data_IF_113117960149
#
_entry.id   IF_113117960149
#
_cell.length_a   1.000
_cell.length_b   1.000
_cell.length_c   1.000
_cell.angle_alpha   90.00
_cell.angle_beta   90.00
_cell.angle_gamma   90.00
#
_symmetry.space_group_name_H-M   'P 1'
#
loop_
_entity.id
_entity.type
_entity.pdbx_description
1 polymer ?
#
# COMPACT_ATOMS: atom_id res chain seq x y z
N UNK A 1 -43.68 -20.96 8.15
CA UNK A 1 -42.18 -21.12 8.76
C UNK A 1 -41.28 -21.44 8.09
N UNK A 2 -41.45 -22.36 7.42
CA UNK A 2 -40.65 -22.63 5.93
C UNK A 2 -40.38 -21.68 4.83
N UNK A 3 -40.87 -20.35 4.54
CA UNK A 3 -40.81 -19.14 3.61
C UNK A 3 -39.72 -18.40 4.84
N UNK A 4 -39.81 -18.19 5.58
CA UNK A 4 -38.84 -17.59 6.70
C UNK A 4 -37.63 -18.57 6.51
N UNK A 5 -37.65 -19.29 6.88
CA UNK A 5 -36.41 -20.73 6.91
C UNK A 5 -35.55 -20.43 5.77
N UNK A 6 -35.91 -20.67 4.77
CA UNK A 6 -35.66 -20.16 3.18
C UNK A 6 -34.75 -19.19 2.99
N UNK A 7 -35.43 -18.09 3.49
CA UNK A 7 -34.84 -16.11 3.54
C UNK A 7 -33.58 -16.00 4.02
N UNK A 8 -34.03 -16.91 5.54
CA UNK A 8 -32.30 -16.98 5.85
C UNK A 8 -31.17 -17.46 5.35
N UNK A 9 -31.13 -18.85 5.42
CA UNK A 9 -30.32 -19.57 4.57
C UNK A 9 -29.77 -18.85 2.96
N UNK A 10 -30.83 -18.61 2.48
CA UNK A 10 -30.48 -17.77 1.22
C UNK A 10 -29.14 -16.65 1.41
N UNK A 11 -29.76 -15.75 2.27
CA UNK A 11 -28.86 -14.16 2.80
C UNK A 11 -27.86 -15.09 3.90
N UNK A 12 -27.79 -15.96 4.37
CA UNK A 12 -26.49 -16.87 5.14
C UNK A 12 -25.86 -16.89 3.45
N UNK A 13 -26.24 -17.88 2.81
CA UNK A 13 -25.27 -18.16 1.50
C UNK A 13 -24.42 -16.82 1.39
N UNK A 14 -25.74 -16.48 0.75
CA UNK A 14 -25.12 -15.14 -0.16
C UNK A 14 -24.23 -14.25 0.10
N UNK A 15 -24.05 -13.50 1.69
CA UNK A 15 -23.22 -13.48 2.83
C UNK A 15 -21.53 -14.48 2.65
N UNK A 16 -21.96 -15.39 2.64
CA UNK A 16 -20.56 -16.36 2.53
C UNK A 16 -19.98 -16.08 0.94
N UNK A 17 -20.72 -16.37 0.30
CA UNK A 17 -20.12 -15.75 -1.63
C UNK A 17 -19.46 -14.61 -1.47
N UNK A 18 -20.20 -13.26 -0.81
CA UNK A 18 -19.67 -12.44 -0.56
C UNK A 18 -18.59 -12.18 -0.12
N UNK A 19 -18.61 -12.95 1.23
CA UNK A 19 -16.85 -13.12 1.60
C UNK A 19 -15.79 -13.93 1.45
N UNK A 20 -15.98 -14.76 0.27
CA UNK A 20 -15.42 -14.84 0.04
C UNK A 20 -14.64 -14.51 -1.86
N UNK A 21 -15.56 -13.65 -2.71
CA UNK A 21 -14.98 -12.70 -3.17
C UNK A 21 -14.13 -11.27 -2.86
N UNK A 22 -15.04 -10.93 -1.24
CA UNK A 22 -13.78 -10.25 -0.63
C UNK A 22 -12.67 -10.74 -0.06
N UNK A 23 -12.50 -11.96 0.40
CA UNK A 23 -11.17 -12.47 0.73
C UNK A 23 -10.48 -12.57 -0.98
N UNK A 24 -10.76 -13.32 -2.17
CA UNK A 24 -10.06 -12.82 -3.38
C UNK A 24 -9.52 -11.36 -3.72
N UNK A 25 -10.56 -10.46 -3.56
CA UNK A 25 -10.16 -8.81 -3.34
C UNK A 25 -9.01 -8.97 -2.69
N UNK A 26 -9.20 -8.82 -1.50
CA UNK A 26 -7.78 -8.54 -0.68
C UNK A 26 -6.79 -9.12 -1.35
N UNK A 27 -6.65 -10.66 -1.18
CA UNK A 27 -5.91 -11.22 -1.86
C UNK A 27 -5.21 -10.60 -3.43
N UNK A 28 -5.58 -9.97 -3.88
CA UNK A 28 -5.32 -9.68 -5.27
C UNK A 28 -4.42 -7.96 -5.17
N UNK A 29 -5.21 -7.59 -3.99
CA UNK A 29 -4.98 -6.21 -3.82
C UNK A 29 -3.39 -6.72 -3.10
N UNK A 30 -3.28 -7.47 -2.07
CA UNK A 30 -2.09 -7.60 -1.52
C UNK A 30 -0.77 -8.18 -2.42
N UNK A 31 -1.45 -8.88 -3.55
CA UNK A 31 -0.16 -9.42 -4.61
C UNK A 31 0.35 -8.60 -5.29
N UNK A 32 -0.64 -7.88 -5.88
CA UNK A 32 -0.33 -6.39 -6.61
C UNK A 32 0.73 -5.24 -5.90
N UNK A 33 0.09 -4.90 -4.81
CA UNK A 33 0.59 -3.86 -3.90
C UNK A 33 2.20 -4.65 -3.31
N UNK A 34 2.29 -6.09 -3.39
CA UNK A 34 3.83 -6.48 -2.60
C UNK A 34 4.62 -6.44 -3.82
N UNK A 35 4.30 -6.11 -5.53
CA UNK A 35 5.10 -6.31 -6.55
C UNK A 35 5.10 -5.09 -7.11
N UNK A 36 4.25 -4.10 -6.30
CA UNK A 36 5.24 -2.35 -6.91
C UNK A 36 3.77 -2.01 -7.64
N UNK A 37 2.96 -2.85 -8.17
CA UNK A 37 2.06 -2.88 -8.68
C UNK A 37 1.23 -1.83 -8.68
N UNK A 38 0.59 -0.50 -9.59
CA UNK A 38 -0.67 0.34 -8.72
C UNK A 38 -1.40 0.54 -9.98
N UNK A 39 -2.56 0.99 -10.06
CA UNK A 39 -3.41 1.44 -11.04
C UNK A 39 -3.50 2.69 -11.31
N UNK A 40 -2.78 3.19 -10.94
CA UNK A 40 -2.36 5.03 -11.24
C UNK A 40 -1.09 5.04 -10.22
N UNK A 41 -0.10 5.90 -10.92
CA UNK A 41 0.86 6.25 -9.93
C UNK A 41 2.41 4.86 -10.03
N UNK A 42 2.16 4.04 -11.19
CA UNK A 42 2.69 3.19 -11.84
C UNK A 42 3.56 3.89 -12.76
N UNK A 43 4.92 4.43 -12.55
CA UNK A 43 5.62 4.99 -13.05
C UNK A 43 6.79 3.83 -13.45
N UNK A 44 7.72 3.71 -14.81
CA UNK A 44 8.98 3.20 -14.72
C UNK A 44 10.10 3.47 -13.30
N UNK A 45 10.43 2.67 -12.37
CA UNK A 45 11.07 3.34 -10.82
C UNK A 45 10.29 3.71 -10.11
N UNK A 46 9.19 3.37 -10.00
CA UNK A 46 8.03 3.49 -8.66
C UNK A 46 8.04 2.97 -7.47
N UNK A 47 8.65 1.55 -8.14
CA UNK A 47 9.02 0.43 -7.56
C UNK A 47 10.51 0.44 -6.50
N UNK A 48 11.33 1.66 -7.35
CA UNK A 48 12.67 2.02 -6.75
C UNK A 48 12.48 3.11 -5.97
N UNK A 49 13.71 3.53 -4.87
CA UNK A 49 13.88 4.52 -4.12
C UNK A 49 14.56 5.23 -4.88
N UNK A 50 14.43 6.74 -5.01
CA UNK A 50 15.07 7.83 -5.74
C UNK A 50 16.34 7.62 -5.26
N UNK A 51 17.15 7.52 -6.20
CA UNK A 51 18.78 8.32 -6.61
C UNK A 51 18.92 9.26 -7.17
N UNK A 52 18.06 10.04 -7.67
CA UNK A 52 18.23 11.64 -7.78
C UNK A 52 18.56 11.88 -6.64
N UNK A 53 19.68 13.29 -6.57
CA UNK A 53 20.49 14.50 -5.56
C UNK A 53 19.37 14.53 -4.56
N UNK A 54 19.11 14.67 -3.28
CA UNK A 54 18.11 15.84 -2.57
C UNK A 54 19.36 15.96 -1.20
N UNK A 55 18.45 16.88 -0.60
CA UNK A 55 18.75 17.66 0.48
C UNK A 55 17.60 17.93 1.44
N UNK A 56 18.78 17.58 2.70
CA UNK A 56 17.85 17.73 4.13
C UNK A 56 18.57 17.82 5.19
N UNK A 57 18.18 18.03 6.35
CA UNK A 57 18.18 18.59 7.87
C UNK A 57 19.02 17.41 8.29
N UNK A 58 20.37 17.53 9.14
CA UNK A 58 21.31 16.87 8.67
C UNK A 58 20.99 16.06 10.56
N UNK A 59 20.18 16.47 11.28
CA UNK A 59 19.06 15.96 12.48
C UNK A 59 18.56 15.14 11.85
N UNK A 60 17.70 15.49 10.87
CA UNK A 60 16.98 13.99 10.36
C UNK A 60 17.31 12.98 10.06
N UNK A 61 18.57 13.04 9.26
CA UNK A 61 18.98 12.17 8.57
C UNK A 61 19.84 11.34 10.00
N UNK A 62 20.90 12.10 10.79
CA UNK A 62 21.22 11.14 12.14
C UNK A 62 20.05 10.64 12.88
N UNK A 63 18.70 10.73 12.69
CA UNK A 63 17.73 9.91 13.20
C UNK A 63 17.22 8.79 12.62
N UNK A 64 17.44 9.00 11.35
CA UNK A 64 17.32 7.55 10.43
C UNK A 64 18.17 6.90 10.47
N UNK A 65 19.85 7.17 10.28
CA UNK A 65 20.99 6.57 10.31
C UNK A 65 22.00 6.43 11.43
N UNK A 66 21.48 7.09 12.29
CA UNK A 66 22.54 6.84 13.88
C UNK A 66 23.51 7.67 13.64
N UNK A 67 23.82 8.85 13.26
CA UNK A 67 24.63 9.93 13.65
C UNK A 67 25.54 9.61 12.62
N UNK A 68 25.17 8.89 11.72
CA UNK A 68 26.40 8.49 10.30
C UNK A 68 26.63 9.46 9.73
N UNK A 69 25.81 10.52 9.43
CA UNK A 69 26.09 11.67 8.34
C UNK A 69 27.42 12.16 8.76
N UNK A 70 27.78 12.00 9.20
CA UNK A 70 28.71 13.83 10.21
C UNK A 70 30.48 13.17 9.54
N UNK A 71 29.99 11.78 9.72
CA UNK A 71 31.44 10.53 9.05
C UNK A 71 31.61 10.62 8.21
N UNK A 72 30.41 10.36 7.68
CA UNK A 72 30.15 10.23 5.97
C UNK A 72 30.41 11.13 5.01
N UNK A 73 30.65 12.43 5.37
CA UNK A 73 30.46 13.77 4.89
C UNK A 73 31.98 14.14 5.04
N UNK A 74 32.79 13.73 5.82
CA UNK A 74 34.43 14.14 6.22
C UNK A 74 34.85 13.04 5.22
N UNK A 75 34.95 11.61 5.14
CA UNK A 75 35.29 10.53 4.74
C UNK A 75 34.65 10.33 3.21
N UNK A 76 33.97 10.87 2.38
CA UNK A 76 33.16 10.51 1.22
C UNK A 76 32.48 12.16 0.89
N UNK A 77 33.24 13.24 0.68
CA UNK A 77 32.27 14.38 0.38
C UNK A 77 31.66 14.67 -0.73
N UNK A 78 32.13 13.91 -2.13
CA UNK A 78 31.64 13.80 -2.98
C UNK A 78 30.18 13.22 -2.86
N UNK A 79 29.77 12.59 -1.94
CA UNK A 79 28.36 11.56 -1.91
C UNK A 79 27.51 12.08 -0.69
N UNK A 80 28.38 13.03 0.32
CA UNK A 80 27.50 13.97 1.24
C UNK A 80 28.09 14.88 1.46
N UNK A 81 27.36 16.25 0.99
CA UNK A 81 27.74 17.32 0.90
C UNK A 81 27.40 18.33 2.34
N UNK A 82 28.16 18.74 3.71
CA UNK A 82 27.30 19.37 4.70
C UNK A 82 26.92 20.87 4.19
N UNK A 83 26.28 21.64 4.12
CA UNK A 83 25.82 23.11 3.84
C UNK A 83 24.89 23.65 5.12
N UNK A 84 25.09 24.98 4.98
CA UNK A 84 23.57 25.62 5.86
C UNK A 84 23.04 26.54 5.38
N UNK A 85 21.67 25.90 5.79
CA UNK A 85 20.52 26.47 4.93
C UNK A 85 20.13 28.36 4.99
N UNK A 86 20.44 28.58 4.30
CA UNK A 86 20.39 29.99 4.22
C UNK A 86 18.93 30.59 4.76
N UNK A 87 17.86 29.92 4.88
CA UNK A 87 16.58 30.27 4.96
C UNK A 87 16.41 29.74 6.64
N UNK A 88 17.26 28.97 7.19
CA UNK A 88 16.87 28.47 8.72
C UNK A 88 18.16 28.70 9.23
N UNK A 89 19.45 28.89 8.80
CA UNK A 89 20.73 29.27 9.22
C UNK A 89 20.86 27.60 10.01
N UNK A 90 19.86 26.31 9.48
CA UNK A 90 20.21 25.04 10.20
C UNK A 90 21.14 24.27 9.37
N UNK A 91 21.42 23.03 9.73
CA UNK A 91 22.63 22.25 9.25
C UNK A 91 21.89 21.68 8.49
N UNK A 92 22.12 21.10 6.90
CA UNK A 92 21.98 20.37 5.97
C UNK A 92 22.67 19.59 5.37
N UNK A 93 22.46 18.15 5.06
CA UNK A 93 23.25 17.65 4.00
C UNK A 93 22.77 17.43 2.50
N UNK A 94 22.95 17.54 1.63
CA UNK A 94 23.18 17.04 0.44
C UNK A 94 23.43 15.47 -0.01
N UNK A 95 22.63 14.49 -0.32
CA UNK A 95 22.70 13.43 -0.76
C UNK A 95 22.76 12.68 -2.40
N UNK A 96 24.08 13.25 -2.64
CA UNK A 96 24.28 13.15 -3.98
C UNK A 96 22.93 11.79 -4.85
N UNK A 97 23.95 10.64 -4.51
CA UNK A 97 23.42 9.10 -4.64
C UNK A 97 21.65 8.92 -4.15
N UNK A 98 21.11 9.96 -4.05
CA UNK A 98 19.70 10.21 -3.00
C UNK A 98 18.90 9.34 -2.32
N UNK A 99 17.71 9.09 -2.29
CA UNK A 99 17.16 8.99 -0.84
C UNK A 99 17.24 6.94 -0.52
N UNK A 100 17.30 6.61 -1.90
CA UNK A 100 18.28 4.81 -2.09
C UNK A 100 19.08 4.77 -0.75
N UNK A 101 20.43 5.49 -0.97
CA UNK A 101 21.67 5.54 0.08
C UNK A 101 20.94 5.39 1.58
N UNK A 102 20.23 6.52 1.77
CA UNK A 102 19.96 6.66 3.21
C UNK A 102 19.39 5.51 3.85
N UNK A 103 18.68 5.09 3.08
CA UNK A 103 18.30 3.63 3.60
C UNK A 103 18.87 2.36 3.69
N UNK A 104 19.73 2.44 2.86
CA UNK A 104 20.61 1.56 2.96
C UNK A 104 21.63 1.49 4.35
N UNK A 105 22.47 2.88 4.58
CA UNK A 105 22.84 3.73 5.84
C UNK A 105 21.75 2.95 7.22
N UNK A 106 20.34 3.03 7.13
CA UNK A 106 19.78 3.00 7.97
C UNK A 106 19.32 1.41 8.09
N UNK A 107 20.45 0.72 7.11
CA UNK A 107 20.27 -1.13 7.73
C UNK A 107 18.63 -1.54 6.85
N UNK A 108 17.95 -0.14 6.59
CA UNK A 108 16.31 -0.83 5.57
C UNK A 108 16.90 -1.16 4.51
N UNK A 109 15.66 -2.11 3.81
CA UNK A 109 15.10 -2.41 2.48
C UNK A 109 15.58 -1.28 1.32
N UNK A 110 16.48 -1.51 0.44
CA UNK A 110 16.29 -0.25 -0.72
C UNK A 110 15.98 -0.92 -2.53
N UNK A 111 15.77 -1.83 -2.48
CA UNK A 111 15.68 -2.60 -3.55
C UNK A 111 14.09 -2.35 -4.28
N UNK A 112 13.30 -2.87 -3.65
CA UNK A 112 12.14 -2.53 -3.60
C UNK A 112 11.96 -0.75 -3.10
N UNK A 113 10.57 0.32 -3.19
CA UNK A 113 9.99 0.42 -2.54
C UNK A 113 8.87 0.01 -1.74
N UNK A 114 9.78 -1.44 -0.76
CA UNK A 114 8.96 -1.82 0.25
C UNK A 114 8.55 -0.50 1.15
N UNK A 115 7.18 -0.27 0.69
CA UNK A 115 6.50 0.64 2.00
C UNK A 115 6.26 -0.22 3.23
N UNK A 116 7.47 -0.01 4.17
CA UNK A 116 7.14 -0.21 5.31
C UNK A 116 5.89 -0.36 6.12
N UNK A 117 5.22 0.73 5.60
CA UNK A 117 3.53 0.71 5.26
C UNK A 117 2.88 -0.78 4.74
N UNK A 118 3.22 -1.27 3.65
CA UNK A 118 2.46 -2.23 2.91
C UNK A 118 2.72 -3.70 3.77
N UNK A 119 3.68 -3.81 4.96
CA UNK A 119 3.34 -5.11 5.90
C UNK A 119 2.04 -4.72 6.85
N UNK A 120 2.15 -3.56 7.59
CA UNK A 120 1.34 -3.52 8.43
C UNK A 120 -0.14 -3.45 7.90
N UNK A 121 -0.24 -2.12 7.23
CA UNK A 121 -1.37 -2.02 6.47
C UNK A 121 -2.01 -2.71 5.88
N UNK A 122 -1.34 -3.57 4.90
CA UNK A 122 -1.63 -4.45 4.33
C UNK A 122 -2.77 -5.51 5.13
N UNK A 123 -1.70 -6.28 6.53
CA UNK A 123 -2.14 -6.88 7.44
C UNK A 123 -3.62 -6.70 8.20
N UNK A 124 -3.74 -4.95 7.93
CA UNK A 124 -4.78 -4.56 8.82
C UNK A 124 -6.04 -4.17 7.17
N UNK A 125 -5.94 -4.09 5.96
CA UNK A 125 -7.06 -4.75 5.02
C UNK A 125 -7.35 -6.28 5.59
N UNK A 126 -8.89 -5.55 5.21
CA UNK A 126 -9.89 -6.16 5.93
C UNK A 126 -11.34 -6.12 4.86
N UNK A 127 -12.23 -7.07 4.95
CA UNK A 127 -14.10 -7.12 4.95
C UNK A 127 -14.86 -5.74 5.98
N UNK A 128 -14.49 -4.80 5.77
CA UNK A 128 -15.31 -4.02 6.89
C UNK A 128 -16.58 -3.76 6.84
N UNK A 129 -16.96 -5.10 5.74
CA UNK A 129 -18.69 -5.53 5.84
C UNK A 129 -19.08 -5.85 5.05
N UNK A 130 -19.47 -7.18 4.90
CA UNK A 130 -20.55 -7.84 4.32
C UNK A 130 -21.48 -7.96 4.13
N UNK A 131 -22.28 -7.19 3.14
CA UNK A 131 -23.78 -8.06 2.88
C UNK A 131 -24.18 -8.89 1.92
N UNK A 132 -25.28 -9.50 1.62
CA UNK A 132 -25.42 -10.37 1.06
C UNK A 132 -25.37 -10.27 -1.00
N UNK A 133 -24.96 -8.74 -0.67
CA UNK A 133 -25.03 -8.19 -2.16
C UNK A 133 -23.59 -7.40 -2.54
N UNK A 134 -22.96 -7.06 -1.62
CA UNK A 134 -21.50 -6.41 -1.88
C UNK A 134 -21.07 -6.34 -0.54
N UNK A 135 -19.59 -6.39 -0.79
CA UNK A 135 -18.32 -6.58 0.40
C UNK A 135 -17.74 -5.28 0.09
N UNK A 136 -17.60 -4.87 1.30
CA UNK A 136 -16.37 -3.09 1.40
C UNK A 136 -15.23 -3.66 1.91
N UNK A 137 -14.48 -3.31 1.04
CA UNK A 137 -12.84 -3.80 1.49
C UNK A 137 -12.59 -2.75 2.38
N UNK A 138 -11.31 -2.39 3.02
CA UNK A 138 -10.78 -0.91 3.71
C UNK A 138 -9.90 -1.59 5.04
N UNK A 139 -9.83 -0.33 6.35
CA UNK A 139 -8.87 -0.78 7.00
C UNK A 139 -10.04 -0.28 8.25
N UNK A 140 -9.62 -1.25 9.34
CA UNK A 140 -10.65 -1.03 11.08
C UNK A 140 -9.82 0.15 11.57
N UNK A 141 -8.21 -0.06 11.27
CA UNK A 141 -7.41 0.76 11.97
C UNK A 141 -7.30 2.44 11.27
N UNK A 142 -8.12 3.11 12.70
CA UNK A 142 -7.64 4.72 11.78
C UNK A 142 -6.86 5.21 10.76
N UNK A 143 -5.40 4.52 11.77
CA UNK A 143 -3.91 5.03 11.00
C UNK A 143 -3.86 4.46 9.87
N UNK A 144 -3.94 3.00 9.29
CA UNK A 144 -4.10 2.41 8.28
C UNK A 144 -5.11 3.14 7.47
N UNK A 145 -6.15 3.53 7.63
CA UNK A 145 -7.18 4.08 7.05
C UNK A 145 -6.88 5.66 6.73
N UNK A 146 -6.57 6.14 7.01
CA UNK A 146 -5.57 7.94 6.94
C UNK A 146 -4.50 7.51 6.11
N UNK A 147 -3.68 6.85 6.32
CA UNK A 147 -2.50 6.74 5.06
C UNK A 147 -3.25 5.99 4.27
N UNK A 148 -4.15 5.22 3.93
CA UNK A 148 -4.89 5.01 2.72
C UNK A 148 -5.43 6.00 1.95
N UNK A 149 -6.09 6.49 2.44
CA UNK A 149 -6.81 8.15 1.86
C UNK A 149 -5.43 8.70 1.01
N UNK A 150 -4.33 8.88 1.64
CA UNK A 150 -3.28 10.04 1.41
C UNK A 150 -2.42 9.57 0.11
N UNK A 151 -2.30 8.25 -0.18
CA UNK A 151 -1.81 7.38 -1.38
C UNK A 151 -3.08 7.18 -2.46
N UNK A 152 -4.21 6.84 -1.76
CA UNK A 152 -5.15 6.52 -3.22
C UNK A 152 -5.59 7.74 -3.66
N UNK A 153 -5.80 9.08 -3.08
CA UNK A 153 -7.19 9.88 -3.28
C UNK A 153 -6.30 11.31 -3.07
N UNK A 154 -5.59 11.55 -1.84
CA UNK A 154 -5.12 13.00 -1.56
C UNK A 154 -3.62 13.05 -2.57
N UNK A 155 -2.61 12.06 -2.77
CA UNK A 155 -1.60 11.64 -3.06
C UNK A 155 -0.21 12.13 -2.23
N UNK A 156 0.61 11.29 -1.82
CA UNK A 156 1.36 11.49 -0.69
C UNK A 156 3.09 12.03 -1.50
N UNK A 157 3.46 12.91 -0.40
CA UNK A 157 4.71 13.62 0.05
C UNK A 157 4.45 15.00 -1.03
N UNK A 158 5.84 15.61 -1.00
CA UNK A 158 5.90 16.93 -2.02
C UNK A 158 5.49 16.89 -3.18
N UNK A 159 5.35 16.16 -3.98
CA UNK A 159 4.47 15.83 -5.34
C UNK A 159 3.37 15.49 -5.12
N UNK A 160 2.63 15.08 -4.22
CA UNK A 160 1.68 14.32 -4.14
C UNK A 160 1.48 13.17 -4.90
N UNK A 161 2.03 12.65 -5.39
CA UNK A 161 1.66 11.46 -6.08
C UNK A 161 1.18 10.52 -6.00
N UNK A 162 -0.08 10.33 -6.31
CA UNK A 162 -1.06 8.71 -5.97
C UNK A 162 -0.77 7.29 -6.60
N UNK A 163 -0.86 6.48 -5.38
CA UNK A 163 -0.15 5.01 -5.58
C UNK A 163 -1.40 4.53 -5.60
N UNK A 164 -2.52 4.65 -6.84
CA UNK A 164 -3.97 3.45 -6.85
C UNK A 164 -3.54 2.06 -6.49
N UNK A 165 -3.80 1.38 -5.04
CA UNK A 165 -3.96 0.23 -4.82
C UNK A 165 -4.99 -0.60 -4.27
N UNK A 166 -6.19 0.10 -3.79
CA UNK A 166 -7.45 -0.14 -3.29
C UNK A 166 -8.79 -0.40 -3.99
N UNK A 167 -8.50 -0.07 -6.05
CA UNK A 167 -9.67 -0.60 -7.13
C UNK A 167 -9.04 -1.74 -7.68
N UNK A 168 -9.59 -1.82 -8.42
CA UNK A 168 -9.66 -3.40 -9.56
C UNK A 168 -9.51 -2.87 -10.94
N UNK A 169 -8.82 -3.37 -11.75
CA UNK A 169 -8.35 -3.36 -13.03
C UNK A 169 -9.49 -4.33 -13.38
N UNK A 170 -10.09 -3.98 -14.95
CA UNK A 170 -10.90 -4.64 -15.36
C UNK A 170 -10.70 -6.03 -15.96
N UNK A 171 -9.85 -6.30 -15.80
CA UNK A 171 -9.00 -8.19 -15.76
C UNK A 171 -9.50 -8.44 -14.24
N UNK A 172 -9.17 -7.96 -12.96
CA UNK A 172 -9.31 -8.37 -11.81
C UNK A 172 -10.85 -8.42 -11.47
N UNK A 173 -11.49 -7.11 -12.07
CA UNK A 173 -12.95 -7.26 -11.94
C UNK A 173 -13.96 -8.64 -12.76
N UNK A 174 -12.98 -8.64 -13.99
CA UNK A 174 -14.00 -10.19 -14.46
C UNK A 174 -13.62 -11.17 -13.50
N UNK A 175 -12.20 -11.33 -12.72
CA UNK A 175 -11.78 -12.57 -12.29
C UNK A 175 -12.58 -12.67 -11.07
N UNK A 176 -13.19 -11.57 -10.21
CA UNK A 176 -13.90 -11.57 -9.16
C UNK A 176 -15.51 -11.88 -9.41
N UNK A 177 -15.62 -11.06 -10.44
CA UNK A 177 -17.17 -11.58 -11.11
C UNK A 177 -17.37 -13.08 -11.60
N UNK A 178 -16.30 -13.63 -12.54
CA UNK A 178 -16.51 -15.00 -12.60
C UNK A 178 -16.57 -15.88 -11.61
N UNK A 179 -15.66 -16.15 -9.93
CA UNK A 179 -15.57 -16.62 -9.08
C UNK A 179 -16.75 -16.15 -8.18
N UNK A 180 -17.49 -14.81 -8.38
CA UNK A 180 -19.24 -14.89 -7.22
C UNK A 180 -20.38 -15.02 -8.72
N UNK A 181 -20.26 -15.96 -9.92
CA UNK A 181 -21.18 -16.35 -10.86
C UNK A 181 -20.80 -18.08 -10.56
N UNK A 182 -19.94 -18.55 -10.16
CA UNK A 182 -19.31 -19.78 -9.97
C UNK A 182 -19.91 -20.09 -8.86
N UNK A 183 -19.61 -19.59 -7.69
CA UNK A 183 -20.43 -20.08 -6.84
C UNK A 183 -21.85 -19.81 -6.21
N UNK A 184 -22.00 -18.62 -7.29
CA UNK A 184 -23.83 -18.71 -7.18
C UNK A 184 -24.40 -19.70 -7.68
N UNK A 185 -23.81 -19.85 -9.27
CA UNK A 185 -24.61 -21.33 -9.54
C UNK A 185 -24.17 -22.91 -9.24
N UNK A 186 -23.36 -23.06 -8.45
CA UNK A 186 -23.05 -23.93 -7.32
C UNK A 186 -24.05 -24.40 -6.53
N UNK A 187 -24.25 -23.39 -5.92
CA UNK A 187 -25.52 -23.11 -4.94
C UNK A 187 -26.98 -22.87 -5.57
N UNK A 188 -26.83 -22.65 -6.71
CA UNK A 188 -28.71 -22.95 -7.19
C UNK A 188 -28.67 -24.58 -7.90
N UNK A 189 -27.65 -24.80 -8.28
CA UNK A 189 -27.74 -26.43 -8.35
C UNK A 189 -27.93 -27.39 -7.25
N UNK A 190 -27.44 -26.98 -6.09
CA UNK A 190 -27.66 -27.67 -4.75
C UNK A 190 -28.84 -27.62 -4.00
N UNK A 191 -29.82 -26.58 -4.64
CA UNK A 191 -30.90 -26.41 -4.18
C UNK A 191 -31.97 -27.37 -5.55
N UNK A 192 -31.57 -27.40 -6.09
CA UNK A 192 -32.73 -28.22 -7.46
C UNK A 192 -31.99 -29.61 -7.52
N UNK A 193 -31.55 -30.02 -6.54
CA UNK A 193 -31.05 -31.27 -5.89
C UNK A 193 -32.06 -31.60 -4.58
#
# INVERSE_FOLDING_TARGET
>A
MEPVLNKIQDAVTDRIIMQRVAGQGIFIIRQRTKKGQYLEGSSPGSENYSTNPFAMPVGAVNKMTGNKINSLAKSDPDKFHLFRSKKTNSLWVLVTEGYKRIRQLAGKNSDVVTMSWSGKVMRNLAAVSVEPREAKLGFEDERAKQISIWQNIMGAGKSKKKKIYMGFSKKEIEELSLLASKEMAANIIRKLQ
#
